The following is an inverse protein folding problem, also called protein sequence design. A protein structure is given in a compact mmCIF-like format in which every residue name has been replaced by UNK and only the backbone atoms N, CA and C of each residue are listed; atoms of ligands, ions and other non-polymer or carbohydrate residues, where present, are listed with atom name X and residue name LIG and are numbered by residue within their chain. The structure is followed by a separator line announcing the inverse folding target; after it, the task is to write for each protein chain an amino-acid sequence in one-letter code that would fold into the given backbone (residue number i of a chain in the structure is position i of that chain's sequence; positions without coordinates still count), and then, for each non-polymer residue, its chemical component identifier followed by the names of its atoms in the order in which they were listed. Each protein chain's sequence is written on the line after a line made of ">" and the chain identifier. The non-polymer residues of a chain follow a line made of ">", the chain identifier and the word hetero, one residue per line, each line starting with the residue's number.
data_IF_507535218033
#
_entry.id   IF_507535218033
#
_cell.length_a   1.000
_cell.length_b   1.000
_cell.length_c   1.000
_cell.angle_alpha   90.00
_cell.angle_beta   90.00
_cell.angle_gamma   90.00
#
_symmetry.space_group_name_H-M   'P 1'
#
loop_
_entity.id
_entity.type
_entity.pdbx_description
1 polymer ?
#
# COMPACT_ATOMS: atom_id res chain seq x y z
N UNK A 1 17.80 -9.87 23.18
CA UNK A 1 18.88 -9.68 22.80
C UNK A 1 18.83 -9.08 20.93
N UNK A 2 17.07 -9.55 20.02
CA UNK A 2 16.60 -9.61 18.92
C UNK A 2 16.80 -7.60 18.78
N UNK A 3 16.48 -7.18 19.46
CA UNK A 3 16.11 -5.60 19.14
C UNK A 3 17.29 -4.34 18.96
N UNK A 4 18.30 -5.30 19.58
CA UNK A 4 19.62 -4.02 19.24
C UNK A 4 20.27 -4.62 17.73
N UNK A 5 20.55 -5.74 17.57
CA UNK A 5 20.65 -6.29 16.58
C UNK A 5 19.98 -5.79 14.98
N UNK A 6 18.80 -5.52 14.60
CA UNK A 6 18.12 -5.20 14.02
C UNK A 6 18.21 -3.68 13.98
N UNK A 7 18.09 -2.73 14.83
CA UNK A 7 18.78 -1.08 14.80
C UNK A 7 20.18 -0.87 14.50
N UNK A 8 20.94 -1.99 14.46
CA UNK A 8 22.84 -1.40 14.12
C UNK A 8 22.56 -2.03 12.75
N UNK A 9 21.91 -3.13 12.46
CA UNK A 9 21.51 -3.13 10.94
C UNK A 9 20.68 -2.66 10.16
N UNK A 10 19.85 -1.74 10.89
CA UNK A 10 19.26 -0.58 10.11
C UNK A 10 19.94 0.19 9.71
N UNK A 11 20.97 0.49 10.59
CA UNK A 11 22.14 1.85 10.89
C UNK A 11 23.08 1.72 9.87
N UNK A 12 23.34 0.25 9.59
CA UNK A 12 24.32 0.28 8.46
C UNK A 12 23.73 0.34 7.64
N UNK A 13 22.53 -0.23 7.18
CA UNK A 13 21.88 -0.47 5.86
C UNK A 13 21.22 0.98 5.33
N UNK A 14 21.01 1.47 6.19
CA UNK A 14 21.05 3.61 5.73
C UNK A 14 22.34 3.86 5.78
N UNK A 15 23.64 3.76 6.36
CA UNK A 15 24.43 4.36 5.65
C UNK A 15 25.14 3.54 4.27
N UNK A 16 24.77 2.54 4.01
CA UNK A 16 25.23 1.74 2.75
C UNK A 16 24.26 2.39 1.78
N UNK A 17 23.29 2.59 1.95
CA UNK A 17 22.28 3.64 0.89
C UNK A 17 22.57 4.54 0.71
N UNK A 18 22.96 5.27 1.58
CA UNK A 18 23.46 6.85 1.41
C UNK A 18 25.00 6.92 0.57
N UNK A 19 25.17 5.86 0.27
CA UNK A 19 26.93 5.63 -0.56
C UNK A 19 26.67 5.03 -1.61
N UNK A 20 25.71 4.18 -2.38
CA UNK A 20 25.29 3.94 -3.09
C UNK A 20 24.67 4.67 -4.23
N UNK A 21 26.39 4.98 -5.23
CA UNK A 21 25.51 5.16 -6.16
C UNK A 21 24.52 4.50 -7.47
N UNK A 22 23.53 4.54 -7.93
CA UNK A 22 22.38 4.12 -8.55
C UNK A 22 22.88 4.43 -10.13
N UNK A 23 23.74 3.88 -10.92
CA UNK A 23 23.36 3.63 -11.91
C UNK A 23 21.95 3.09 -12.59
N UNK A 24 21.55 4.45 -13.10
CA UNK A 24 20.45 4.44 -13.61
C UNK A 24 20.70 3.58 -15.12
N UNK A 25 19.70 2.51 -15.59
CA UNK A 25 19.75 2.23 -16.43
C UNK A 25 19.14 3.53 -17.54
N UNK A 26 19.59 3.43 -18.63
CA UNK A 26 18.57 4.47 -19.91
C UNK A 26 16.81 3.97 -19.57
N UNK A 27 16.12 4.64 -19.96
CA UNK A 27 14.45 4.45 -19.70
C UNK A 27 14.21 3.42 -20.68
N UNK A 28 13.50 2.38 -20.31
CA UNK A 28 13.46 1.41 -21.51
C UNK A 28 11.79 1.43 -21.32
N UNK A 29 10.97 0.93 -22.55
CA UNK A 29 9.33 1.04 -22.73
C UNK A 29 8.84 2.58 -23.43
N UNK A 30 9.59 3.50 -23.09
CA UNK A 30 8.51 5.02 -23.82
C UNK A 30 8.32 5.84 -22.99
N UNK A 31 8.44 5.48 -21.18
CA UNK A 31 8.41 6.18 -20.21
C UNK A 31 9.39 7.45 -20.47
N UNK A 32 8.69 8.68 -20.16
CA UNK A 32 9.08 9.79 -20.01
C UNK A 32 8.89 10.27 -18.66
N UNK A 33 10.46 10.90 -17.84
CA UNK A 33 10.01 11.75 -16.53
C UNK A 33 9.63 12.62 -16.47
N UNK A 34 9.02 13.66 -15.83
CA UNK A 34 8.80 15.28 -15.55
C UNK A 34 9.81 15.08 -14.76
N UNK A 35 10.46 16.61 -15.40
CA UNK A 35 11.64 16.82 -14.93
C UNK A 35 11.67 17.85 -13.41
N UNK A 36 10.41 17.02 -12.76
CA UNK A 36 10.45 17.47 -11.48
C UNK A 36 9.14 17.21 -10.54
N UNK A 37 9.11 16.95 -9.13
CA UNK A 37 8.37 16.08 -8.77
C UNK A 37 6.91 16.88 -8.78
N UNK A 38 5.48 15.88 -9.25
CA UNK A 38 4.48 16.70 -9.41
C UNK A 38 3.38 16.84 -8.04
N UNK A 39 4.03 16.10 -7.09
CA UNK A 39 3.42 16.13 -5.88
C UNK A 39 4.39 16.40 -5.15
N UNK A 40 4.05 16.76 -3.87
CA UNK A 40 5.21 17.16 -2.59
C UNK A 40 6.24 18.19 -2.65
N UNK A 41 6.19 19.08 -1.51
CA UNK A 41 6.89 20.12 -1.51
C UNK A 41 7.57 20.39 0.18
N UNK A 42 8.28 21.74 0.25
CA UNK A 42 8.35 21.91 1.76
C UNK A 42 7.33 21.84 2.90
N UNK A 43 6.13 21.94 2.36
CA UNK A 43 4.83 21.99 3.01
C UNK A 43 4.45 20.31 3.52
N UNK A 44 4.74 19.36 2.50
CA UNK A 44 3.97 18.31 2.91
C UNK A 44 5.73 17.39 3.48
N UNK A 45 6.32 16.94 4.21
CA UNK A 45 7.54 16.70 4.43
C UNK A 45 7.99 15.02 3.38
N UNK A 46 7.77 14.05 3.57
CA UNK A 46 7.91 12.83 3.07
C UNK A 46 6.82 11.95 2.34
N UNK A 47 6.16 11.86 1.29
CA UNK A 47 4.70 11.62 0.67
C UNK A 47 5.34 10.47 -0.03
N UNK A 48 4.60 8.93 0.31
CA UNK A 48 4.62 7.41 -0.25
C UNK A 48 3.50 6.85 -0.51
N UNK A 49 3.28 5.85 -1.10
CA UNK A 49 2.36 4.72 -1.66
C UNK A 49 1.23 6.05 -2.57
N UNK A 50 1.71 6.44 -3.33
CA UNK A 50 0.63 6.95 -4.32
C UNK A 50 -0.71 5.92 -4.77
N UNK A 51 -1.96 6.51 -4.41
CA UNK A 51 -3.19 6.17 -5.28
C UNK A 51 -4.19 6.92 -5.78
N UNK A 52 -4.25 6.85 -6.87
CA UNK A 52 -5.39 7.68 -7.73
C UNK A 52 -6.48 7.17 -8.10
N UNK A 53 -7.61 7.60 -8.01
CA UNK A 53 -8.81 7.43 -8.43
C UNK A 53 -9.03 8.45 -9.67
N UNK A 54 -10.11 8.42 -10.47
CA UNK A 54 -10.40 9.19 -11.54
C UNK A 54 -11.76 9.35 -10.87
N UNK A 55 -12.65 10.35 -10.80
CA UNK A 55 -13.85 11.07 -10.32
C UNK A 55 -14.43 12.15 -11.29
N UNK A 56 -15.31 11.40 -11.74
CA UNK A 56 -15.64 11.99 -13.29
C UNK A 56 -14.71 12.67 -14.36
N UNK A 57 -14.09 13.55 -14.28
CA UNK A 57 -12.83 14.07 -15.65
C UNK A 57 -11.98 14.59 -14.40
N UNK A 58 -11.44 14.64 -13.17
CA UNK A 58 -10.59 14.42 -12.07
C UNK A 58 -10.01 13.47 -11.53
N UNK A 59 -8.58 13.41 -11.48
CA UNK A 59 -7.89 12.54 -10.70
C UNK A 59 -8.01 13.03 -9.13
N UNK A 60 -8.00 12.01 -8.25
CA UNK A 60 -7.88 12.03 -7.31
C UNK A 60 -6.79 10.90 -6.54
N UNK A 61 -5.88 11.95 -6.01
CA UNK A 61 -4.54 11.53 -5.17
C UNK A 61 -4.79 11.42 -4.02
N UNK A 62 -4.20 9.96 -3.56
CA UNK A 62 -4.13 9.80 -2.12
C UNK A 62 -2.54 9.60 -1.71
N UNK A 63 -1.75 9.83 -0.88
CA UNK A 63 -0.66 9.45 -0.60
C UNK A 63 -0.72 9.61 1.41
N UNK A 64 0.45 9.18 1.56
CA UNK A 64 1.17 8.77 2.87
C UNK A 64 1.74 9.56 3.24
N UNK A 65 1.49 10.23 4.29
CA UNK A 65 2.24 12.19 4.59
C UNK A 65 3.10 11.45 5.66
N UNK A 66 4.48 11.70 6.29
CA UNK A 66 5.51 11.10 7.43
C UNK A 66 5.35 12.25 8.35
N UNK A 67 4.94 13.49 8.63
CA UNK A 67 5.15 14.32 9.18
C UNK A 67 4.07 13.81 10.34
N UNK A 68 2.80 13.91 9.69
CA UNK A 68 1.89 13.58 10.30
C UNK A 68 1.29 12.23 10.88
N UNK A 69 1.93 11.51 10.46
CA UNK A 69 1.67 9.62 10.14
C UNK A 69 0.16 9.73 9.82
N UNK A 70 -0.21 10.87 8.71
CA UNK A 70 -1.86 10.29 7.93
C UNK A 70 -2.18 10.22 6.61
N UNK A 71 -2.90 10.35 6.33
CA UNK A 71 -2.86 10.01 4.44
C UNK A 71 -3.65 11.33 4.33
N UNK A 72 -3.38 11.97 3.48
CA UNK A 72 -3.40 13.03 2.50
C UNK A 72 -4.13 13.10 1.42
N UNK A 73 -5.09 13.94 0.75
CA UNK A 73 -5.60 14.09 -0.32
C UNK A 73 -5.47 15.03 -1.24
N UNK A 74 -5.43 15.12 -2.45
CA UNK A 74 -5.65 16.64 -3.11
C UNK A 74 -6.20 16.17 -4.85
N UNK A 75 -6.88 16.67 -5.30
CA UNK A 75 -7.29 16.82 -6.73
C UNK A 75 -6.70 17.31 -7.50
N UNK A 76 -6.37 16.80 -8.96
CA UNK A 76 -6.38 17.38 -10.38
C UNK A 76 -7.18 17.62 -11.25
N UNK A 77 -6.91 18.21 -12.71
CA UNK A 77 -7.49 18.06 -13.92
C UNK A 77 -6.70 17.52 -14.91
N UNK A 78 -5.21 17.74 -14.74
CA UNK A 78 -4.27 17.38 -15.84
C UNK A 78 -3.56 16.00 -15.36
N UNK A 79 -3.80 15.26 -13.69
CA UNK A 79 -2.13 15.07 -12.91
C UNK A 79 -0.80 15.07 -12.67
N UNK A 80 -0.97 16.67 -13.16
CA UNK A 80 0.56 17.76 -12.93
C UNK A 80 0.45 18.70 -11.78
N UNK A 81 -0.51 19.32 -12.67
CA UNK A 81 -1.11 20.58 -11.50
C UNK A 81 -1.52 19.55 -10.46
N UNK A 82 -1.49 19.98 -9.13
CA UNK A 82 -2.30 19.22 -8.09
C UNK A 82 -2.95 20.78 -6.88
N UNK A 83 -4.15 20.57 -6.46
CA UNK A 83 -4.61 21.32 -5.54
C UNK A 83 -4.36 21.31 -4.28
N UNK A 84 -4.19 22.58 -3.12
CA UNK A 84 -3.91 22.33 -1.99
C UNK A 84 -4.68 21.04 -1.49
N UNK A 85 -3.67 20.06 -0.94
CA UNK A 85 -4.04 18.83 -0.45
C UNK A 85 -4.69 19.15 1.22
N UNK A 86 -5.48 18.11 1.39
CA UNK A 86 -6.76 18.01 2.70
C UNK A 86 -6.00 16.65 3.24
N UNK A 87 -6.37 16.79 4.80
CA UNK A 87 -6.05 15.64 5.90
C UNK A 87 -7.58 14.56 5.42
N UNK A 88 -6.89 13.46 4.24
CA UNK A 88 -7.91 12.55 4.20
C UNK A 88 -8.34 11.84 5.60
N UNK A 89 -7.32 11.05 6.07
CA UNK A 89 -7.55 10.50 7.75
C UNK A 89 -5.92 10.58 8.17
N UNK A 90 -6.52 11.17 9.65
CA UNK A 90 -5.48 11.37 10.44
C UNK A 90 -5.36 9.68 11.04
N UNK A 91 -3.87 10.02 11.74
CA UNK A 91 -3.03 8.87 12.61
C UNK A 91 -3.94 8.92 13.77
N UNK A 92 -3.65 7.58 13.85
CA UNK A 92 -4.35 7.04 15.70
C UNK A 92 -3.19 7.91 16.59
N UNK A 93 -4.04 7.90 17.92
CA UNK A 93 -2.98 8.16 19.38
C UNK A 93 -1.60 7.22 19.08
N UNK A 94 -1.23 7.99 20.31
CA UNK A 94 0.20 7.51 20.49
C UNK A 94 0.09 6.20 21.21
N UNK A 95 0.90 4.84 20.60
CA UNK A 95 0.25 3.34 21.27
C UNK A 95 -0.90 2.81 20.98
N UNK A 96 -2.06 3.76 19.72
CA UNK A 96 -2.83 2.56 19.04
C UNK A 96 -1.99 1.62 17.83
N UNK A 97 -2.73 0.48 17.69
CA UNK A 97 -2.64 0.07 16.56
C UNK A 97 -2.79 0.22 15.31
N UNK A 98 -2.89 1.66 15.21
CA UNK A 98 -2.76 2.43 14.05
C UNK A 98 -2.05 3.79 14.18
N UNK A 99 -0.88 4.01 15.06
CA UNK A 99 0.00 5.56 15.81
C UNK A 99 0.14 5.73 14.54
N UNK A 100 0.48 5.12 13.44
CA UNK A 100 0.33 6.00 11.80
C UNK A 100 -0.71 5.13 10.68
N UNK A 101 -0.75 5.31 9.71
CA UNK A 101 -1.73 4.92 8.90
C UNK A 101 -1.14 5.12 7.32
N UNK A 102 -1.18 4.22 6.62
CA UNK A 102 -0.24 4.65 5.23
C UNK A 102 -1.29 3.75 4.07
N UNK A 103 -0.85 3.80 3.09
CA UNK A 103 -1.51 2.57 1.91
C UNK A 103 -2.66 3.06 1.58
N UNK A 104 -3.33 3.91 1.28
CA UNK A 104 -4.93 3.61 0.99
C UNK A 104 -4.87 2.49 -0.44
N UNK A 105 -6.40 2.19 0.22
CA UNK A 105 -6.66 1.23 -1.17
C UNK A 105 -8.06 1.87 -1.12
N UNK A 106 -8.98 2.47 -2.21
CA UNK A 106 -10.03 3.57 -2.36
C UNK A 106 -11.00 3.07 -3.12
N UNK A 107 -11.91 2.81 -3.00
CA UNK A 107 -13.32 2.65 -4.01
C UNK A 107 -15.01 3.47 -3.90
N UNK A 108 -15.70 3.86 -4.56
CA UNK A 108 -16.72 4.33 -4.36
C UNK A 108 -18.04 3.18 -4.86
N UNK A 109 -18.88 2.88 -3.81
CA UNK A 109 -19.86 1.80 -4.12
C UNK A 109 -21.33 2.52 -4.08
N UNK A 110 -22.25 2.99 -4.48
CA UNK A 110 -23.61 3.28 -4.30
C UNK A 110 -23.19 4.93 -3.74
N UNK A 111 -22.13 5.86 -4.22
CA UNK A 111 -22.41 6.95 -3.79
C UNK A 111 -21.75 7.45 -1.96
N UNK A 112 -20.78 6.09 -1.53
CA UNK A 112 -20.35 5.86 -0.44
C UNK A 112 -19.13 5.48 -1.07
N UNK A 113 -17.73 6.03 -0.38
CA UNK A 113 -16.62 6.00 -0.07
C UNK A 113 -16.13 5.42 0.52
N UNK A 114 -15.14 4.34 0.45
CA UNK A 114 -14.70 3.35 1.65
C UNK A 114 -12.92 3.31 1.18
N UNK A 115 -12.48 2.93 2.04
CA UNK A 115 -10.77 3.84 2.19
C UNK A 115 -10.44 2.22 3.03
N UNK A 116 -9.86 1.42 2.42
CA UNK A 116 -8.89 0.41 3.06
C UNK A 116 -7.40 0.59 3.72
N UNK A 117 -7.03 0.48 4.72
CA UNK A 117 -5.72 1.22 5.09
C UNK A 117 -5.01 0.54 5.90
N UNK A 118 -3.23 0.81 5.84
CA UNK A 118 -2.66 -0.06 6.56
C UNK A 118 -2.04 0.81 8.04
N UNK A 119 -2.70 0.11 8.94
CA UNK A 119 -2.36 1.17 10.55
C UNK A 119 -1.06 0.18 11.08
N UNK A 120 -0.23 1.00 11.37
CA UNK A 120 1.18 0.49 12.23
C UNK A 120 1.43 0.77 13.38
N UNK A 121 1.45 0.13 14.34
CA UNK A 121 1.76 0.59 16.02
C UNK A 121 3.77 -0.13 15.64
N UNK A 122 4.10 -0.02 16.71
CA UNK A 122 5.39 -0.47 16.98
C UNK A 122 5.94 -1.54 16.19
N UNK A 123 5.26 -2.39 16.52
CA UNK A 123 5.73 -3.78 16.96
C UNK A 123 5.06 -4.72 15.91
N UNK A 124 3.52 -4.05 15.04
CA UNK A 124 3.07 -4.48 14.36
C UNK A 124 2.20 -4.04 13.38
N UNK A 125 1.72 -4.19 12.31
CA UNK A 125 0.27 -3.79 11.42
C UNK A 125 -0.69 -4.28 10.54
N UNK A 126 -1.71 -3.84 10.97
CA UNK A 126 -3.19 -4.28 10.91
C UNK A 126 -4.16 -3.67 9.75
N UNK A 127 -4.51 -4.14 9.00
CA UNK A 127 -5.69 -3.69 7.74
C UNK A 127 -6.88 -2.84 8.68
N UNK A 128 -7.14 -1.81 8.43
CA UNK A 128 -8.58 -0.89 9.29
C UNK A 128 -9.12 -0.44 7.81
N UNK A 129 -10.61 0.23 8.19
CA UNK A 129 -11.65 0.80 7.48
C UNK A 129 -12.20 1.93 7.57
N UNK A 130 -11.63 2.75 6.37
CA UNK A 130 -13.04 4.07 7.05
C UNK A 130 -13.81 4.33 5.85
N UNK A 131 -14.67 5.13 5.93
CA UNK A 131 -15.66 5.55 5.19
C UNK A 131 -15.84 7.13 4.83
N UNK A 132 -16.35 7.93 4.08
CA UNK A 132 -16.65 8.78 3.87
C UNK A 132 -17.79 9.21 2.91
N UNK A 133 -18.01 10.17 2.90
CA UNK A 133 -19.46 10.99 1.98
C UNK A 133 -19.46 11.66 0.71
N UNK A 134 -18.20 12.09 0.96
CA UNK A 134 -17.39 12.96 0.21
C UNK A 134 -16.13 12.70 -0.96
N UNK A 135 -15.43 11.67 -0.28
CA UNK A 135 -14.60 11.22 -0.49
C UNK A 135 -12.78 11.79 -0.15
N UNK A 136 -13.28 12.71 0.70
CA UNK A 136 -11.98 13.82 0.82
C UNK A 136 -11.86 13.31 2.29
N UNK A 137 -12.72 13.10 3.44
CA UNK A 137 -12.53 12.63 4.72
C UNK A 137 -13.49 11.79 4.95
N UNK A 138 -12.54 11.04 5.27
CA UNK A 138 -12.27 9.53 5.59
C UNK A 138 -12.64 9.56 7.64
N UNK A 139 -14.00 8.80 7.58
CA UNK A 139 -13.89 8.57 9.54
C UNK A 139 -14.20 7.02 9.34
N UNK A 140 -13.46 6.60 10.43
CA UNK A 140 -13.00 5.23 11.09
C UNK A 140 -14.26 4.44 10.88
N UNK A 141 -15.06 3.24 10.26
CA UNK A 141 -15.83 2.52 10.41
C UNK A 141 -15.86 1.92 11.80
N UNK A 142 -14.43 1.78 12.28
CA UNK A 142 -14.69 1.02 13.73
C UNK A 142 -13.27 1.45 14.10
N UNK A 143 -13.57 0.97 15.80
CA UNK A 143 -11.86 1.38 16.26
C UNK A 143 -10.77 0.39 16.16
N UNK A 144 -11.91 -0.82 16.02
CA UNK A 144 -10.59 -2.08 16.01
C UNK A 144 -9.87 -2.25 14.50
N UNK A 145 -8.80 -2.71 14.10
CA UNK A 145 -8.48 -3.49 12.64
C UNK A 145 -9.73 -4.84 12.25
N UNK A 146 -10.00 -4.32 10.87
CA UNK A 146 -11.20 -5.26 10.38
C UNK A 146 -10.23 -6.24 9.66
N UNK A 147 -8.65 -6.60 9.52
CA UNK A 147 -7.54 -7.90 9.35
C UNK A 147 -6.61 -7.66 10.51
N UNK A 148 -6.38 -8.64 10.87
CA UNK A 148 -5.34 -8.86 11.96
C UNK A 148 -4.44 -10.19 11.72
N UNK A 149 -3.30 -10.29 12.40
CA UNK A 149 -2.22 -11.22 11.44
C UNK A 149 -2.99 -12.20 12.25
N UNK A 150 -2.95 -13.44 11.86
CA UNK A 150 -3.67 -14.64 12.70
C UNK A 150 -2.85 -16.08 11.93
N UNK A 151 -2.14 -15.87 10.81
CA UNK A 151 -1.74 -16.90 10.16
C UNK A 151 0.04 -17.34 10.24
N UNK A 152 0.68 -18.30 10.09
CA UNK A 152 1.82 -18.38 10.83
C UNK A 152 3.09 -17.60 9.29
N UNK A 153 2.38 -17.57 8.33
CA UNK A 153 2.96 -16.98 7.21
C UNK A 153 3.19 -15.20 6.97
N UNK A 154 2.33 -14.50 8.20
CA UNK A 154 1.86 -13.32 8.53
C UNK A 154 2.69 -12.67 9.69
N UNK A 155 3.39 -13.41 10.51
CA UNK A 155 4.70 -12.76 11.32
C UNK A 155 4.13 -12.15 11.99
N UNK A 156 3.26 -11.92 12.37
CA UNK A 156 2.50 -10.62 12.91
C UNK A 156 2.76 -9.03 12.25
N UNK A 157 2.01 -9.79 11.03
CA UNK A 157 1.54 -8.19 10.03
C UNK A 157 1.32 -9.00 9.26
N UNK A 158 0.20 -7.67 9.08
CA UNK A 158 -0.63 -7.73 7.24
C UNK A 158 -0.92 -6.35 7.25
N UNK A 159 -0.46 -5.94 5.73
CA UNK A 159 -0.38 -4.70 5.35
C UNK A 159 -0.43 -4.89 3.83
N UNK A 160 -0.57 -2.73 3.30
CA UNK A 160 -0.46 -2.75 1.68
C UNK A 160 -1.68 -3.36 1.28
N UNK A 161 -2.78 -2.93 1.52
CA UNK A 161 -4.17 -3.58 0.99
C UNK A 161 -4.05 -2.99 -0.30
N UNK A 162 -4.70 -3.81 -1.21
CA UNK A 162 -5.03 -3.43 -2.89
C UNK A 162 -6.62 -3.81 -3.11
N UNK A 163 -7.96 -3.25 -2.83
CA UNK A 163 -8.94 -3.98 -2.90
C UNK A 163 -9.62 -3.52 -4.11
N UNK A 164 -10.23 -4.26 -4.62
CA UNK A 164 -11.04 -4.40 -5.91
C UNK A 164 -12.80 -4.22 -5.62
N UNK A 165 -14.02 -3.73 -6.22
CA UNK A 165 -14.87 -4.25 -5.98
C UNK A 165 -15.47 -5.25 -7.86
N UNK A 166 -15.57 -6.17 -6.96
CA UNK A 166 -16.21 -7.06 -8.22
C UNK A 166 -17.64 -6.77 -8.77
N UNK A 167 -17.97 -6.30 -9.31
CA UNK A 167 -19.80 -5.76 -10.06
C UNK A 167 -20.62 -6.95 -9.97
N UNK A 168 -19.75 -8.17 -11.14
CA UNK A 168 -20.39 -9.28 -11.26
C UNK A 168 -21.01 -10.13 -10.39
N UNK A 169 -19.69 -10.57 -8.75
CA UNK A 169 -20.05 -11.85 -7.78
C UNK A 169 -20.30 -10.98 -6.92
N UNK A 170 -20.42 -9.38 -6.89
CA UNK A 170 -20.88 -8.63 -5.86
C UNK A 170 -19.61 -8.68 -4.67
N UNK A 171 -18.69 -9.04 -4.78
CA UNK A 171 -17.56 -9.56 -3.73
C UNK A 171 -16.71 -8.24 -3.87
N UNK A 172 -16.02 -8.05 -2.51
CA UNK A 172 -15.14 -7.36 -2.36
C UNK A 172 -13.59 -8.54 -2.71
N UNK A 173 -12.61 -7.98 -3.37
CA UNK A 173 -11.25 -8.59 -3.64
C UNK A 173 -10.42 -7.92 -2.76
N UNK A 174 -9.53 -8.79 -1.92
CA UNK A 174 -8.39 -7.92 -1.14
C UNK A 174 -7.22 -8.80 -1.42
N UNK A 175 -5.80 -8.17 -2.01
CA UNK A 175 -4.67 -8.43 -2.60
C UNK A 175 -4.03 -7.48 -0.96
N UNK A 176 -3.65 -8.27 -0.34
CA UNK A 176 -2.38 -7.60 0.70
C UNK A 176 -0.55 -8.15 0.86
N UNK A 177 -0.33 -7.54 1.48
CA UNK A 177 1.00 -7.83 2.00
C UNK A 177 1.09 -8.50 3.16
N UNK A 178 1.85 -9.36 4.17
CA UNK A 178 1.70 -10.43 4.78
C UNK A 178 3.35 -10.44 4.73
N UNK A 179 4.13 -10.43 6.58
CA UNK A 179 5.25 -11.11 7.23
C UNK A 179 6.05 -10.24 8.30
N UNK A 180 6.98 -9.47 7.77
CA UNK A 180 7.72 -9.19 9.14
C UNK A 180 7.23 -7.27 8.51
N UNK A 181 6.92 -6.75 9.43
CA UNK A 181 6.59 -5.63 9.64
C UNK A 181 7.53 -4.28 9.26
N UNK A 182 6.74 -3.30 8.15
CA UNK A 182 7.49 -2.62 7.61
C UNK A 182 8.50 -3.80 6.18
N UNK A 183 8.81 -4.99 6.11
CA UNK A 183 9.09 -5.69 5.11
C UNK A 183 8.14 -6.44 4.77
N UNK A 184 7.29 -6.59 3.73
CA UNK A 184 6.50 -8.16 3.94
C UNK A 184 7.34 -9.11 3.01
N UNK A 185 7.08 -10.04 3.21
CA UNK A 185 7.11 -11.58 2.64
C UNK A 185 6.48 -11.89 1.73
N UNK A 186 4.95 -11.76 2.00
CA UNK A 186 4.55 -12.58 1.27
C UNK A 186 3.01 -11.63 0.41
N UNK A 187 2.61 -12.50 -0.80
CA UNK A 187 1.22 -11.70 -0.85
C UNK A 187 -0.09 -12.55 -0.94
N UNK A 188 -0.78 -12.27 -0.48
CA UNK A 188 -2.26 -12.83 0.04
C UNK A 188 -3.43 -12.59 -0.42
N UNK A 189 -4.29 -13.13 -0.54
CA UNK A 189 -6.11 -13.17 -1.01
C UNK A 189 -6.64 -13.52 0.24
N UNK A 190 -7.75 -12.32 0.55
CA UNK A 190 -9.20 -12.44 0.68
C UNK A 190 -10.29 -11.69 0.15
N UNK A 191 -11.72 -12.05 0.23
CA UNK A 191 -12.73 -11.95 0.13
C UNK A 191 -13.82 -11.21 1.03
N UNK A 192 -14.47 -10.48 0.49
CA UNK A 192 -15.79 -9.67 1.61
C UNK A 192 -17.32 -9.68 1.31
N UNK A 193 -17.96 -9.87 1.26
CA UNK A 193 -18.97 -9.47 0.84
C UNK A 193 -19.19 -8.11 1.19
N UNK A 194 -19.02 -7.44 2.40
CA UNK A 194 -19.32 -6.05 2.71
C UNK A 194 -18.11 -4.98 3.34
N UNK A 195 -17.03 -5.68 2.90
CA UNK A 195 -15.57 -4.67 2.79
C UNK A 195 -15.02 -5.04 4.06
N UNK A 196 -15.78 -5.19 5.23
CA UNK A 196 -15.54 -5.36 7.06
C UNK A 196 -15.41 -6.62 7.35
N UNK A 197 -15.90 -8.08 6.92
CA UNK A 197 -15.28 -9.16 7.48
C UNK A 197 -14.90 -9.80 6.25
N UNK A 198 -13.72 -10.19 6.21
CA UNK A 198 -12.65 -10.70 5.27
C UNK A 198 -12.45 -12.41 5.98
N UNK A 199 -12.72 -12.88 4.43
CA UNK A 199 -12.62 -14.53 4.35
C UNK A 199 -11.20 -14.50 3.57
N UNK A 200 -10.29 -15.32 4.20
CA UNK A 200 -8.77 -15.37 3.78
C UNK A 200 -8.82 -16.88 2.90
N UNK A 201 -8.13 -16.60 1.39
CA UNK A 201 -8.27 -17.71 0.58
C UNK A 201 -7.27 -19.16 1.44
N UNK A 202 -7.64 -20.24 1.38
CA UNK A 202 -7.46 -21.35 2.02
C UNK A 202 -5.69 -21.34 1.55
N UNK A 203 -5.51 -21.27 0.04
CA UNK A 203 -4.27 -21.79 -0.47
C UNK A 203 -3.64 -20.55 -0.35
N UNK A 204 -3.44 -19.51 0.96
CA UNK A 204 -2.49 -18.12 1.15
C UNK A 204 -1.13 -19.29 1.51
N UNK A 205 -0.16 -18.39 1.46
CA UNK A 205 0.29 -17.15 0.66
C UNK A 205 -0.17 -17.37 -1.08
N UNK A 206 -0.58 -16.44 -1.61
CA UNK A 206 -0.79 -16.80 -3.21
C UNK A 206 0.42 -16.10 -4.00
N UNK A 207 1.93 -15.41 -3.63
CA UNK A 207 2.51 -15.23 -4.05
C UNK A 207 3.62 -15.36 -3.14
N UNK A 208 4.82 -15.99 -3.43
CA UNK A 208 6.16 -16.10 -2.48
C UNK A 208 7.16 -15.70 -3.27
N UNK A 209 8.35 -15.04 -2.98
CA UNK A 209 10.02 -15.04 -3.61
C UNK A 209 9.76 -16.39 -3.97
N UNK A 210 10.83 -15.93 -5.22
CA UNK A 210 11.15 -17.26 -6.19
C UNK A 210 12.37 -17.66 -6.61
N UNK A 211 12.83 -18.50 -7.03
CA UNK A 211 14.36 -18.66 -7.00
C UNK A 211 15.34 -17.47 -8.71
N UNK A 212 13.87 -16.97 -9.00
CA UNK A 212 14.50 -15.78 -10.02
C UNK A 212 15.10 -14.55 -9.45
N UNK A 213 16.11 -14.46 -10.20
CA UNK A 213 17.45 -13.13 -9.28
C UNK A 213 16.81 -11.64 -9.02
N UNK A 214 15.64 -11.22 -9.34
CA UNK A 214 14.75 -9.89 -8.90
C UNK A 214 13.56 -10.35 -7.70
N UNK A 215 12.92 -11.60 -7.58
CA UNK A 215 12.34 -11.96 -6.50
C UNK A 215 12.85 -12.91 -5.39
N UNK A 216 14.17 -13.17 -5.71
CA UNK A 216 14.79 -14.23 -4.48
C UNK A 216 15.02 -14.15 -2.98
N UNK A 217 14.73 -12.97 -2.82
CA UNK A 217 14.70 -12.24 -1.18
C UNK A 217 13.25 -12.20 -0.46
N UNK A 218 12.40 -11.52 -1.67
CA UNK A 218 11.02 -11.67 -0.93
C UNK A 218 9.94 -10.72 -2.23
N UNK A 219 8.97 -10.90 -1.58
CA UNK A 219 7.87 -9.72 -2.29
C UNK A 219 7.26 -9.24 -1.48
N UNK A 220 6.76 -8.04 -2.06
CA UNK A 220 6.00 -6.84 -1.34
C UNK A 220 4.75 -6.74 -1.81
N UNK A 221 4.10 -5.43 -1.17
CA UNK A 221 2.99 -4.63 -2.22
C UNK A 221 2.88 -4.61 -3.41
N UNK A 222 0.99 -4.59 -3.82
CA UNK A 222 1.16 -4.40 -5.33
C UNK A 222 0.17 -4.01 -4.90
N UNK A 223 -0.27 -3.80 -7.03
CA UNK A 223 -1.55 -3.13 -7.78
C UNK A 223 -2.18 -4.13 -8.49
N UNK A 224 -3.17 -3.94 -8.43
CA UNK A 224 -4.58 -4.91 -9.45
C UNK A 224 -4.77 -4.36 -10.77
N UNK A 225 -4.40 -4.87 -11.61
CA UNK A 225 -6.07 -4.14 -12.82
C UNK A 225 -6.27 -5.65 -13.32
N UNK A 226 -7.70 -5.12 -13.49
CA UNK A 226 -8.85 -6.39 -14.18
C UNK A 226 -9.18 -5.92 -15.51
N UNK A 227 -8.77 -6.53 -16.39
CA UNK A 227 -8.86 -6.74 -17.97
C UNK A 227 -9.32 -7.54 -18.43
N UNK A 228 -10.84 -7.19 -18.74
CA UNK A 228 -11.87 -8.88 -19.16
C UNK A 228 -12.14 -9.80 -18.12
N UNK A 229 -11.67 -10.95 -17.88
CA UNK A 229 -11.68 -11.95 -16.96
C UNK A 229 -10.61 -12.21 -16.67
N UNK A 230 -9.65 -11.46 -16.95
CA UNK A 230 -7.93 -11.49 -16.45
C UNK A 230 -7.58 -10.96 -15.32
N UNK A 231 -6.73 -10.70 -14.41
CA UNK A 231 -6.14 -10.15 -13.11
C UNK A 231 -4.51 -10.09 -13.58
N UNK A 232 -3.95 -8.77 -13.78
CA UNK A 232 -2.82 -8.01 -13.89
C UNK A 232 -2.41 -7.91 -12.30
N UNK A 233 -0.86 -8.91 -11.85
CA UNK A 233 -0.72 -7.97 -10.53
C UNK A 233 0.67 -7.25 -10.86
N UNK A 234 1.11 -6.22 -10.02
CA UNK A 234 2.25 -5.45 -10.34
C UNK A 234 2.77 -5.59 -9.29
N UNK A 235 3.70 -6.35 -8.82
CA UNK A 235 4.28 -6.43 -7.25
C UNK A 235 5.51 -6.10 -7.48
N UNK A 236 6.00 -5.45 -6.05
CA UNK A 236 7.40 -5.35 -6.00
C UNK A 236 8.15 -6.57 -5.40
N UNK A 237 8.76 -7.23 -6.52
CA UNK A 237 9.93 -8.46 -6.27
C UNK A 237 11.16 -7.65 -5.27
N UNK A 238 11.93 -8.50 -4.60
CA UNK A 238 13.19 -7.82 -3.96
C UNK A 238 14.67 -8.70 -4.11
N UNK A 239 14.91 -8.55 -4.87
CA UNK A 239 16.72 -9.36 -5.33
C UNK A 239 17.10 -9.36 -3.94
N UNK A 240 17.27 -8.44 -3.12
CA UNK A 240 17.79 -7.84 -1.99
C UNK A 240 17.38 -6.87 -0.92
N UNK A 241 17.69 -6.26 0.20
CA UNK A 241 17.21 -5.72 0.86
C UNK A 241 17.16 -3.91 0.13
N UNK A 242 18.13 -3.79 -0.60
CA UNK A 242 18.53 -2.72 -1.44
C UNK A 242 17.96 -2.34 -2.83
N UNK A 243 17.79 -3.90 -3.38
CA UNK A 243 17.04 -3.71 -4.52
C UNK A 243 15.88 -4.48 -4.85
N UNK A 244 15.14 -3.65 -5.21
CA UNK A 244 13.63 -4.43 -5.63
C UNK A 244 13.53 -3.21 -6.92
N UNK A 245 12.56 -4.63 -7.69
CA UNK A 245 12.02 -4.04 -9.04
C UNK A 245 10.26 -4.27 -9.44
N UNK A 246 9.62 -3.88 -9.84
CA UNK A 246 8.16 -3.85 -10.32
C UNK A 246 8.17 -5.23 -11.03
N UNK A 247 7.27 -5.59 -10.82
CA UNK A 247 6.59 -7.32 -11.28
C UNK A 247 5.77 -7.90 -11.79
N UNK A 248 5.62 -8.51 -12.62
CA UNK A 248 4.16 -8.76 -12.90
C UNK A 248 3.95 -10.52 -13.06
N UNK A 249 2.57 -10.14 -12.44
CA UNK A 249 2.06 -11.83 -12.11
C UNK A 249 0.91 -11.62 -12.67
N UNK A 250 -0.09 -12.74 -13.77
CA UNK A 250 -1.24 -12.92 -14.42
C UNK A 250 -2.09 -14.07 -13.61
N UNK A 251 -3.35 -13.69 -13.33
CA UNK A 251 -4.23 -15.03 -13.07
C UNK A 251 -5.31 -14.76 -13.91
N UNK A 252 -6.18 -15.77 -14.15
CA UNK A 252 -7.20 -15.89 -15.21
C UNK A 252 -8.52 -16.13 -13.51
#
# INVERSE_FOLDING_TARGET
>A
MSSVFSKVRRKIEYIHNKKATYDYAPQQGGWEKYGSPVFGDETTASVFDPFVVMIEDRYRLFVSERKNSGIICTDSTDGTEWEKWKVALEAGHKGSWEERVNRASVCEIDGKWLMWYTGQSRNNSAIGIATSDDGIRFTRMQQKPILVPSEPYEKGSVMNPCVLWDKDEKMFKMWYAAGEQFEPDVLCYAESKDGVNWERYANNPILEKSNEKYDQCKVGGCDILKENDRYYMFYIGYQNVDTARVCMAESN
#
